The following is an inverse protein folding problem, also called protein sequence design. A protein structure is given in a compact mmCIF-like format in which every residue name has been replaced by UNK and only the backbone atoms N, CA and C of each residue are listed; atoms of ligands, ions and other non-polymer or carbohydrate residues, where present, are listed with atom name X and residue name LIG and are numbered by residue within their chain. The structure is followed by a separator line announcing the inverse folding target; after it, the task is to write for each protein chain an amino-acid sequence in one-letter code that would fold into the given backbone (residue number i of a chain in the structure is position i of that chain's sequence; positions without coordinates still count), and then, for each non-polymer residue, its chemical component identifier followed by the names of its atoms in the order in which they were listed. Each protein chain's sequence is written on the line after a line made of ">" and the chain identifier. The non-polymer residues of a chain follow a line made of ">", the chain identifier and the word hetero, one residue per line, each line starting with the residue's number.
data_IF_242560127726
#
_entry.id   IF_242560127726
#
_cell.length_a   1.000
_cell.length_b   1.000
_cell.length_c   1.000
_cell.angle_alpha   90.00
_cell.angle_beta   90.00
_cell.angle_gamma   90.00
#
_symmetry.space_group_name_H-M   'P 1'
#
loop_
_entity.id
_entity.type
_entity.pdbx_description
1 polymer ?
#
# COMPACT_ATOMS: atom_id res chain seq x y z
N UNK A 1 -9.12 0.25 4.24
CA UNK A 1 -9.21 1.62 4.52
C UNK A 1 -7.61 2.39 4.42
N UNK A 2 -7.54 3.00 3.27
CA UNK A 2 -6.61 4.01 3.34
C UNK A 2 -6.93 5.05 1.68
N UNK A 3 -7.54 4.25 0.83
CA UNK A 3 -7.92 4.67 -0.14
C UNK A 3 -6.90 5.11 -1.32
N UNK A 4 -6.11 3.79 -1.16
CA UNK A 4 -4.85 3.55 -1.77
C UNK A 4 -4.88 2.07 -3.38
N UNK A 5 -6.28 2.05 -3.71
CA UNK A 5 -6.72 0.79 -4.77
C UNK A 5 -5.88 1.79 -5.91
N UNK A 6 -6.49 2.50 -6.64
CA UNK A 6 -6.37 3.06 -7.82
C UNK A 6 -4.77 3.47 -7.91
N UNK A 7 -4.10 4.61 -6.62
CA UNK A 7 -3.08 4.62 -6.11
C UNK A 7 -1.93 3.26 -6.84
N UNK A 8 -1.92 2.13 -6.21
CA UNK A 8 -1.45 1.06 -6.39
C UNK A 8 -1.78 0.56 -8.06
N UNK A 9 -2.89 0.48 -8.26
CA UNK A 9 -2.78 0.43 -10.01
C UNK A 9 -1.73 1.07 -11.27
N UNK A 10 -1.66 2.26 -10.80
CA UNK A 10 -1.27 3.46 -11.31
C UNK A 10 0.51 3.03 -11.19
N UNK A 11 0.60 2.66 -9.83
CA UNK A 11 2.56 2.28 -9.43
C UNK A 11 2.90 0.87 -10.32
N UNK A 12 1.66 -0.06 -10.06
CA UNK A 12 1.58 -1.23 -10.95
C UNK A 12 1.96 -1.19 -12.18
N UNK A 13 0.91 -0.67 -12.94
CA UNK A 13 0.85 -0.17 -14.66
C UNK A 13 2.34 0.39 -14.94
N UNK A 14 3.18 1.35 -14.55
CA UNK A 14 4.47 1.70 -14.16
C UNK A 14 5.61 0.56 -14.20
N UNK A 15 5.81 0.13 -13.19
CA UNK A 15 6.57 -0.69 -13.05
C UNK A 15 6.82 -1.73 -14.04
N UNK A 16 5.65 -2.48 -14.56
CA UNK A 16 4.69 -3.43 -15.17
C UNK A 16 5.51 -3.13 -16.82
N UNK A 17 5.40 -1.88 -17.03
CA UNK A 17 5.70 -1.57 -18.04
C UNK A 17 6.92 -1.08 -18.23
N UNK A 18 7.51 -0.52 -17.15
CA UNK A 18 9.23 -1.02 -17.32
C UNK A 18 9.82 -1.96 -17.41
N UNK A 19 9.26 -3.04 -16.54
CA UNK A 19 9.78 -4.61 -16.68
C UNK A 19 9.47 -5.27 -18.13
N UNK A 20 8.17 -5.01 -18.66
CA UNK A 20 7.50 -5.52 -20.28
C UNK A 20 8.63 -5.26 -21.23
N UNK A 21 9.12 -3.48 -21.16
CA UNK A 21 10.22 -2.69 -21.74
C UNK A 21 11.33 -3.82 -22.04
N UNK A 22 11.75 -4.77 -20.96
CA UNK A 22 13.22 -5.00 -20.52
C UNK A 22 13.24 -6.18 -21.61
N UNK A 23 11.97 -7.01 -21.93
CA UNK A 23 11.27 -8.08 -22.97
C UNK A 23 11.11 -7.86 -23.89
N UNK A 24 10.37 -6.49 -24.58
CA UNK A 24 10.75 -5.87 -25.91
C UNK A 24 12.10 -5.87 -26.49
N UNK A 25 12.81 -5.45 -25.89
CA UNK A 25 14.03 -5.14 -25.95
C UNK A 25 15.01 -6.43 -25.81
N UNK A 26 15.07 -7.43 -25.43
CA UNK A 26 15.46 -8.81 -25.31
C UNK A 26 16.53 -8.90 -24.24
N UNK A 27 16.61 -8.09 -23.50
CA UNK A 27 17.64 -7.95 -22.02
C UNK A 27 16.93 -8.77 -21.20
N UNK A 28 15.82 -9.41 -21.11
CA UNK A 28 15.23 -10.47 -20.25
C UNK A 28 14.25 -11.39 -21.02
N UNK A 29 14.14 -12.30 -20.68
CA UNK A 29 13.11 -13.25 -20.98
C UNK A 29 11.12 -13.02 -20.34
N UNK A 30 10.57 -12.91 -20.90
CA UNK A 30 9.04 -12.28 -20.33
C UNK A 30 9.14 -12.61 -19.09
N UNK A 31 9.40 -14.33 -18.51
CA UNK A 31 9.20 -14.82 -17.14
C UNK A 31 10.01 -14.03 -16.00
N UNK A 32 11.35 -13.53 -16.67
CA UNK A 32 12.33 -12.71 -15.63
C UNK A 32 11.41 -11.52 -15.64
N UNK A 33 11.05 -10.86 -16.52
CA UNK A 33 10.30 -9.27 -16.28
C UNK A 33 9.14 -9.52 -15.53
N UNK A 34 8.34 -10.57 -15.78
CA UNK A 34 6.93 -10.57 -14.94
C UNK A 34 7.74 -10.96 -13.20
N UNK A 35 8.64 -11.61 -13.09
CA UNK A 35 9.53 -11.91 -11.70
C UNK A 35 9.88 -10.56 -10.82
N UNK A 36 10.38 -9.72 -12.27
CA UNK A 36 11.12 -8.45 -11.59
C UNK A 36 9.86 -7.49 -10.74
N UNK A 37 8.58 -7.52 -12.13
CA UNK A 37 7.64 -6.21 -11.59
C UNK A 37 7.15 -7.00 -10.69
N UNK A 38 6.86 -8.38 -10.13
CA UNK A 38 6.73 -8.83 -9.18
C UNK A 38 7.26 -8.22 -7.72
N UNK A 39 8.94 -8.94 -7.90
CA UNK A 39 9.91 -8.21 -6.75
C UNK A 39 10.08 -6.63 -6.43
N UNK A 40 9.21 -6.38 -7.46
CA UNK A 40 9.36 -4.52 -7.21
C UNK A 40 8.09 -4.06 -6.48
N UNK A 41 7.02 -4.80 -6.72
CA UNK A 41 5.79 -4.70 -6.06
C UNK A 41 5.22 -4.69 -4.61
N UNK A 42 5.40 -6.41 -4.79
CA UNK A 42 4.66 -7.39 -3.84
C UNK A 42 4.71 -6.42 -2.31
N UNK A 43 6.10 -6.20 -2.08
CA UNK A 43 6.05 -5.99 -0.57
C UNK A 43 5.29 -4.33 -0.01
N UNK A 44 5.93 -3.37 -0.99
CA UNK A 44 4.65 -2.00 -1.51
C UNK A 44 3.38 -2.30 -1.14
N UNK A 45 2.79 -3.34 -2.00
CA UNK A 45 1.32 -3.81 -1.91
C UNK A 45 1.03 -4.08 -0.42
N UNK A 46 1.71 -5.45 -0.29
CA UNK A 46 1.60 -5.92 0.97
C UNK A 46 1.36 -5.04 2.04
N UNK A 47 2.37 -3.89 2.46
CA UNK A 47 2.23 -3.35 3.42
C UNK A 47 1.02 -2.21 3.24
N UNK A 48 0.67 -1.74 2.24
CA UNK A 48 -0.39 -0.99 2.13
C UNK A 48 -1.35 -1.48 2.63
N UNK A 49 -1.99 -3.11 2.53
CA UNK A 49 -2.93 -4.24 2.71
C UNK A 49 -2.77 -4.04 4.30
N UNK A 50 -1.88 -4.24 4.74
CA UNK A 50 -1.99 -4.56 6.23
C UNK A 50 -2.36 -3.37 7.21
N UNK A 51 -2.20 -2.44 6.33
CA UNK A 51 -2.28 -1.06 6.77
C UNK A 51 -3.80 -0.72 6.85
N UNK A 52 -4.17 -0.96 5.32
CA UNK A 52 -5.41 -0.77 5.00
C UNK A 52 -6.63 -2.07 6.12
N UNK A 53 -6.09 -3.30 6.23
CA UNK A 53 -6.93 -3.94 7.30
C UNK A 53 -6.37 -3.57 8.72
N UNK A 54 -5.90 -3.52 9.41
CA UNK A 54 -5.67 -2.37 10.61
C UNK A 54 -6.49 -1.30 10.45
N UNK A 55 -6.31 -0.49 10.00
CA UNK A 55 -7.35 1.04 9.80
C UNK A 55 -8.79 0.71 9.87
N UNK A 56 -9.07 -0.43 9.09
CA UNK A 56 -10.55 -1.35 9.09
C UNK A 56 -11.08 -1.29 10.49
N UNK A 57 -10.13 -2.28 11.20
CA UNK A 57 -10.37 -2.59 11.96
C UNK A 57 -10.46 -1.53 13.68
N UNK A 58 -9.76 -0.80 13.23
CA UNK A 58 -9.55 0.57 14.31
C UNK A 58 -11.04 1.13 14.17
N UNK A 59 -11.22 1.87 13.08
CA UNK A 59 -12.50 2.63 12.62
C UNK A 59 -13.62 1.96 12.86
N UNK A 60 -13.99 0.97 12.49
CA UNK A 60 -14.81 0.38 13.26
C UNK A 60 -15.52 -0.44 14.63
N UNK A 61 -14.31 -0.05 15.01
CA UNK A 61 -13.82 -1.07 16.87
C UNK A 61 -15.15 -0.32 17.25
N UNK A 62 -15.62 -1.21 18.48
CA UNK A 62 -16.85 -0.72 19.20
C UNK A 62 -16.55 -1.10 20.55
N UNK A 63 -16.88 -0.78 21.84
CA UNK A 63 -16.92 -0.83 23.33
C UNK A 63 -16.04 -0.36 23.54
N UNK A 64 -14.96 -0.51 24.71
CA UNK A 64 -13.90 0.16 25.74
C UNK A 64 -12.68 0.11 24.05
N UNK A 65 -12.25 -0.35 23.24
CA UNK A 65 -11.62 0.05 22.43
C UNK A 65 -12.33 0.97 21.48
N UNK A 66 -13.73 1.07 21.35
CA UNK A 66 -13.89 3.02 20.55
C UNK A 66 -13.76 3.68 21.06
N UNK A 67 -13.99 3.82 22.70
CA UNK A 67 -13.48 4.82 24.01
C UNK A 67 -12.12 5.03 23.97
N UNK A 68 -11.24 4.20 23.46
CA UNK A 68 -9.43 4.42 23.76
C UNK A 68 -8.94 4.86 22.43
N UNK A 69 -9.97 4.68 21.48
CA UNK A 69 -9.35 5.36 19.90
C UNK A 69 -9.94 7.08 20.10
N UNK A 70 -11.66 7.03 20.53
CA UNK A 70 -11.62 7.97 20.33
C UNK A 70 -11.07 9.44 21.03
N UNK A 71 -10.80 8.63 22.73
CA UNK A 71 -9.82 9.91 23.58
C UNK A 71 -8.64 10.09 22.64
N UNK A 72 -7.63 9.37 21.86
CA UNK A 72 -6.18 9.11 21.29
C UNK A 72 -6.57 10.31 20.84
N UNK A 73 -7.42 10.10 19.49
CA UNK A 73 -7.72 10.97 18.10
C UNK A 73 -8.24 12.26 18.78
N UNK A 74 -8.70 12.56 19.62
CA UNK A 74 -9.16 13.98 20.77
C UNK A 74 -7.82 14.36 21.13
N UNK A 75 -7.06 13.91 21.88
CA UNK A 75 -5.76 14.11 22.60
C UNK A 75 -4.55 15.09 21.40
N UNK A 76 -4.17 13.02 20.42
CA UNK A 76 -3.06 13.52 19.38
C UNK A 76 -3.54 14.16 18.26
N UNK A 77 -4.70 13.96 18.13
CA UNK A 77 -5.21 14.76 16.32
C UNK A 77 -4.63 13.92 15.42
N UNK A 78 -4.45 14.60 14.24
CA UNK A 78 -4.25 14.33 12.63
C UNK A 78 -2.82 13.54 12.82
N UNK A 79 -1.69 13.82 14.05
CA UNK A 79 -0.49 13.14 13.92
C UNK A 79 -0.43 11.43 14.28
N UNK A 80 -1.57 11.01 14.78
CA UNK A 80 -2.14 9.33 14.79
C UNK A 80 -2.18 8.82 13.14
N UNK A 81 -2.58 9.87 12.19
CA UNK A 81 -3.43 9.35 10.81
C UNK A 81 -2.59 9.35 9.89
N UNK A 82 -1.44 10.61 10.15
CA UNK A 82 -0.28 10.87 9.22
C UNK A 82 0.43 9.29 8.74
N UNK A 83 0.43 9.15 7.55
CA UNK A 83 1.27 7.85 6.56
C UNK A 83 2.67 8.72 5.66
N UNK A 84 3.01 9.42 6.57
CA UNK A 84 4.53 10.01 5.64
C UNK A 84 5.13 8.91 4.63
N UNK A 85 4.84 7.82 4.90
CA UNK A 85 5.93 6.57 4.46
C UNK A 85 5.45 6.02 2.95
N UNK A 86 3.69 6.45 2.59
CA UNK A 86 2.61 6.59 1.56
C UNK A 86 3.17 6.72 0.14
N UNK A 87 3.60 8.30 0.53
CA UNK A 87 3.88 9.45 -0.78
C UNK A 87 5.65 9.91 -0.71
N UNK A 88 6.47 8.40 -0.22
CA UNK A 88 7.45 8.16 -0.90
C UNK A 88 7.80 7.08 -1.84
#
# INVERSE_FOLDING_TARGET
>A
YLAQGAGMAIEDAQELGRCLGMARERIADPATALRRYALGRWERCARVQRQAERNGRIFHATGPVQWGRDLSLRLLGERLLDQPWLYR
#
